data_IF_014733902570
#
_entry.id   IF_014733902570
#
_cell.length_a   1.000
_cell.length_b   1.000
_cell.length_c   1.000
_cell.angle_alpha   90.00
_cell.angle_beta   90.00
_cell.angle_gamma   90.00
#
_symmetry.space_group_name_H-M   'P 1'
#
loop_
_entity.id
_entity.type
_entity.pdbx_description
1 polymer ?
#
# COMPACT_ATOMS: atom_id res chain seq x y z
N UNK A 1 -13.79 13.69 0.35
CA UNK A 1 -12.69 13.81 0.99
C UNK A 1 -11.25 14.71 0.82
N UNK A 2 -10.98 14.15 -0.19
CA UNK A 2 -10.22 14.98 -1.47
C UNK A 2 -10.56 16.54 -1.57
N UNK A 3 -12.20 16.37 -2.16
CA UNK A 3 -12.53 18.03 -2.57
C UNK A 3 -12.77 19.14 -1.26
N UNK A 4 -12.86 18.53 0.09
CA UNK A 4 -12.87 19.10 1.22
C UNK A 4 -11.49 19.94 1.29
N UNK A 5 -10.18 18.48 1.44
CA UNK A 5 -8.96 19.26 1.87
C UNK A 5 -8.63 20.27 0.51
N UNK A 6 -8.81 20.15 -0.73
CA UNK A 6 -8.85 21.05 -1.41
C UNK A 6 -9.16 22.24 -1.33
N UNK A 7 -10.36 22.64 -1.08
CA UNK A 7 -11.27 23.47 -0.83
C UNK A 7 -10.97 24.50 0.75
N UNK A 8 -10.15 23.54 1.63
CA UNK A 8 -9.94 24.13 2.61
C UNK A 8 -8.47 24.71 2.34
N UNK A 9 -7.78 24.02 1.42
CA UNK A 9 -6.04 24.45 1.34
C UNK A 9 -6.59 25.66 0.91
N UNK A 10 -7.25 25.91 -0.54
CA UNK A 10 -8.06 27.24 -1.20
C UNK A 10 -8.06 27.97 -0.49
N UNK A 11 -9.15 28.02 0.97
CA UNK A 11 -9.57 28.89 1.59
C UNK A 11 -8.81 29.27 2.31
N UNK A 12 -7.20 28.61 2.83
CA UNK A 12 -6.26 29.15 3.48
C UNK A 12 -4.88 30.24 2.88
N UNK A 13 -5.27 29.59 1.72
CA UNK A 13 -4.75 30.39 0.30
C UNK A 13 -4.94 31.89 0.09
N UNK A 14 -6.41 31.84 0.36
CA UNK A 14 -7.60 32.80 0.23
C UNK A 14 -7.22 33.92 0.56
N UNK A 15 -6.62 33.77 2.18
CA UNK A 15 -6.54 34.34 3.48
C UNK A 15 -5.61 35.07 3.39
N UNK A 16 -4.32 35.22 2.50
CA UNK A 16 -3.58 35.76 2.00
C UNK A 16 -2.15 35.96 3.60
N UNK A 17 -2.08 34.96 3.93
CA UNK A 17 -1.10 34.37 4.90
C UNK A 17 0.14 34.68 3.84
N UNK A 18 1.56 35.20 4.17
CA UNK A 18 2.36 34.85 3.40
C UNK A 18 2.90 33.92 4.20
N UNK A 19 2.53 33.10 5.58
CA UNK A 19 3.08 32.61 6.85
C UNK A 19 2.10 31.46 6.61
N UNK A 20 1.54 30.54 5.91
CA UNK A 20 1.04 29.39 6.52
C UNK A 20 1.70 28.51 7.68
N UNK A 21 1.35 28.71 9.35
CA UNK A 21 1.69 28.24 10.27
C UNK A 21 1.65 26.56 10.11
N UNK A 22 2.73 25.85 9.20
CA UNK A 22 2.70 24.62 9.15
C UNK A 22 2.14 23.87 10.07
N UNK A 23 1.92 24.06 11.51
CA UNK A 23 1.64 23.05 12.86
C UNK A 23 0.25 23.70 12.80
N UNK A 24 -0.38 25.04 12.66
CA UNK A 24 -1.94 25.19 12.31
C UNK A 24 -2.72 24.32 11.52
N UNK A 25 -2.06 24.10 10.22
CA UNK A 25 -2.35 23.51 8.93
C UNK A 25 -1.92 22.32 9.18
N UNK A 26 -1.27 21.51 9.99
CA UNK A 26 -1.33 20.10 10.42
C UNK A 26 -2.16 19.86 10.84
N UNK A 27 -2.30 20.46 12.44
CA UNK A 27 -3.46 20.28 13.30
C UNK A 27 -5.07 20.56 12.97
N UNK A 28 -5.18 20.96 12.09
CA UNK A 28 -6.55 21.34 11.87
C UNK A 28 -7.11 20.75 10.91
N UNK A 29 -5.90 20.10 9.79
CA UNK A 29 -6.67 19.30 8.59
C UNK A 29 -6.54 17.78 9.39
N UNK A 30 -5.78 17.90 10.24
CA UNK A 30 -5.76 16.37 10.84
C UNK A 30 -6.80 16.21 12.20
N UNK A 31 -7.43 17.37 12.86
CA UNK A 31 -8.59 17.16 13.44
C UNK A 31 -9.61 16.77 12.65
N UNK A 32 -9.64 17.71 11.54
CA UNK A 32 -11.27 17.79 10.31
C UNK A 32 -11.29 16.17 9.88
N UNK A 33 -10.10 15.53 9.42
CA UNK A 33 -10.18 14.27 8.73
C UNK A 33 -10.21 13.41 9.89
N UNK A 34 -10.34 13.42 11.36
CA UNK A 34 -10.18 12.42 12.05
C UNK A 34 -11.82 12.67 13.10
N UNK A 35 -12.39 13.93 13.05
CA UNK A 35 -13.81 14.07 13.70
C UNK A 35 -14.88 14.23 13.43
N UNK A 36 -15.06 13.42 12.50
CA UNK A 36 -16.97 13.90 11.87
C UNK A 36 -17.06 12.55 10.92
N UNK A 37 -16.42 11.30 10.99
CA UNK A 37 -16.80 9.82 10.32
C UNK A 37 -18.23 9.97 9.14
N UNK A 38 -18.29 11.48 8.90
CA UNK A 38 -19.25 11.50 7.45
C UNK A 38 -18.62 12.31 6.74
N UNK A 39 -18.75 12.36 5.41
CA UNK A 39 -18.39 13.25 4.06
C UNK A 39 -19.46 14.46 4.64
N UNK A 40 -18.70 15.50 4.63
CA UNK A 40 -20.30 16.76 4.40
C UNK A 40 -21.10 17.26 2.96
N UNK A 41 -20.12 16.52 1.92
CA UNK A 41 -20.28 16.49 0.86
C UNK A 41 -21.71 15.08 0.19
N UNK A 42 -21.13 14.46 0.60
CA UNK A 42 -22.08 12.92 -0.03
C UNK A 42 -22.55 12.25 0.94
N UNK A 43 -22.31 12.71 2.10
CA UNK A 43 -23.11 11.97 3.58
C UNK A 43 -22.45 10.58 3.57
N UNK A 44 -21.01 10.01 2.63
CA UNK A 44 -20.55 8.42 3.05
C UNK A 44 -19.66 8.80 4.13
N UNK A 45 -20.19 7.47 5.00
CA UNK A 45 -19.20 7.58 6.18
C UNK A 45 -17.32 7.60 5.86
N UNK A 46 -17.22 7.89 6.55
CA UNK A 46 -15.57 7.90 6.28
C UNK A 46 -14.75 6.85 7.24
N UNK A 47 -14.26 5.45 6.74
CA UNK A 47 -13.69 4.64 7.73
C UNK A 47 -12.57 4.69 7.90
N UNK A 48 -12.00 5.16 9.07
CA UNK A 48 -10.41 5.54 9.23
C UNK A 48 -9.63 4.01 9.13
N UNK A 49 -8.48 3.96 8.43
CA UNK A 49 -7.79 3.28 8.08
C UNK A 49 -6.28 3.52 9.01
N UNK A 50 -6.37 2.18 9.48
CA UNK A 50 -4.52 2.44 10.17
C UNK A 50 -3.96 1.22 9.54
N UNK A 51 -2.42 1.26 9.53
CA UNK A 51 -1.52 0.75 9.49
C UNK A 51 -1.14 -0.30 10.69
N UNK A 52 -1.33 -1.54 10.28
CA UNK A 52 -0.93 -2.22 11.48
C UNK A 52 0.52 -3.02 11.14
N UNK A 53 1.56 -2.72 11.56
CA UNK A 53 3.00 -3.33 11.15
C UNK A 53 2.68 -4.82 11.89
N UNK A 54 3.43 -5.39 10.34
CA UNK A 54 4.43 -4.38 9.31
C UNK A 54 4.24 -4.41 8.20
N UNK A 55 2.81 -4.69 7.46
CA UNK A 55 2.58 -4.45 6.33
C UNK A 55 1.12 -5.21 6.14
N UNK A 56 0.35 -5.12 7.64
CA UNK A 56 -1.57 -4.71 7.02
C UNK A 56 -2.26 -3.67 6.97
N UNK A 57 -2.97 -3.39 6.88
CA UNK A 57 -4.22 -1.93 6.81
C UNK A 57 -5.62 -2.94 7.53
N UNK A 58 -5.95 -2.24 8.34
CA UNK A 58 -7.03 -2.41 9.37
C UNK A 58 -8.46 -1.18 9.38
N UNK A 59 -9.21 -1.47 9.19
CA UNK A 59 -10.52 -0.25 9.39
C UNK A 59 -10.79 -0.33 10.97
N UNK A 60 -10.40 0.71 11.36
CA UNK A 60 -10.54 1.13 12.79
C UNK A 60 -12.08 0.65 13.38
N UNK A 61 -13.40 0.96 12.87
CA UNK A 61 -14.31 0.39 12.92
C UNK A 61 -14.61 -0.96 13.43
N UNK A 62 -14.44 -1.72 12.59
CA UNK A 62 -14.93 -3.13 12.50
C UNK A 62 -13.48 -4.11 12.78
N UNK A 63 -12.11 -3.40 13.14
CA UNK A 63 -11.11 -4.13 13.32
C UNK A 63 -10.61 -5.47 11.96
N UNK A 64 -11.52 -5.15 10.65
CA UNK A 64 -11.43 -5.51 10.19
C UNK A 64 -9.76 -5.78 9.18
N UNK A 65 -8.97 -6.60 8.79
CA UNK A 65 -8.19 -6.68 8.00
C UNK A 65 -8.07 -6.45 6.45
N UNK A 66 -7.62 -5.46 5.87
CA UNK A 66 -7.88 -5.34 4.45
C UNK A 66 -6.66 -6.27 3.91
N UNK A 67 -6.98 -6.56 3.17
CA UNK A 67 -6.34 -8.03 2.03
C UNK A 67 -5.99 -6.65 0.78
N UNK A 68 -5.05 -7.28 -0.45
CA UNK A 68 -4.17 -6.61 -0.29
C UNK A 68 -5.37 -5.75 -2.07
N UNK A 69 -5.89 -7.03 -2.38
CA UNK A 69 -6.50 -6.93 -3.51
C UNK A 69 -7.86 -5.53 -3.02
N UNK A 70 -8.54 -6.41 -1.72
CA UNK A 70 -9.37 -5.10 -1.30
C UNK A 70 -8.55 -3.59 -1.57
N UNK A 71 -7.52 -3.90 -0.92
CA UNK A 71 -6.67 -2.36 -1.20
C UNK A 71 -6.51 -1.58 -2.48
N UNK A 72 -6.46 -2.70 -3.20
CA UNK A 72 -6.00 -2.12 -4.99
C UNK A 72 -7.65 -1.73 -5.42
N UNK A 73 -8.59 -2.58 -5.35
CA UNK A 73 -10.24 -2.18 -5.70
C UNK A 73 -10.99 -0.78 -5.12
N UNK A 74 -10.09 -0.79 -4.06
CA UNK A 74 -10.24 0.83 -3.29
C UNK A 74 -9.67 1.77 -4.03
N UNK A 75 -8.51 1.50 -4.26
CA UNK A 75 -7.82 2.64 -5.07
C UNK A 75 -8.13 2.60 -6.69
N UNK A 76 -8.53 1.96 -7.02
CA UNK A 76 -9.18 1.60 -8.77
C UNK A 76 -10.60 2.57 -8.49
N UNK A 77 -11.50 2.38 -7.66
CA UNK A 77 -12.52 3.47 -7.91
C UNK A 77 -12.08 4.85 -7.49
N UNK A 78 -10.98 5.20 -7.42
CA UNK A 78 -10.93 6.56 -7.39
C UNK A 78 -11.09 7.61 -8.34
N UNK A 79 -11.92 8.25 -8.96
CA UNK A 79 -12.10 8.69 -10.51
C UNK A 79 -11.01 9.64 -10.93
N UNK A 80 -10.98 9.89 -12.03
CA UNK A 80 -9.66 10.10 -12.91
C UNK A 80 -9.83 12.07 -12.14
N UNK A 81 -10.60 12.48 -12.08
CA UNK A 81 -10.91 13.96 -11.92
C UNK A 81 -10.76 14.49 -10.48
N UNK A 82 -10.42 13.40 -9.39
CA UNK A 82 -9.78 13.33 -8.04
C UNK A 82 -8.49 13.37 -7.97
N UNK A 83 -7.62 12.24 -8.91
CA UNK A 83 -6.57 12.21 -9.29
C UNK A 83 -5.53 13.22 -9.77
N UNK A 84 -6.21 14.04 -10.68
CA UNK A 84 -6.01 14.93 -11.26
C UNK A 84 -5.78 16.11 -10.47
N UNK A 85 -6.94 16.45 -9.61
CA UNK A 85 -7.22 17.42 -8.74
C UNK A 85 -5.69 17.34 -7.30
N UNK A 86 -5.21 15.95 -7.32
CA UNK A 86 -4.37 15.67 -6.09
C UNK A 86 -2.87 15.88 -7.26
N UNK A 87 -3.03 15.95 -8.42
CA UNK A 87 -1.58 15.96 -9.11
C UNK A 87 -1.13 14.95 -9.76
N UNK A 88 -1.56 14.07 -9.64
CA UNK A 88 -1.77 12.97 -9.98
C UNK A 88 -2.05 12.80 -11.95
N UNK A 89 -1.70 12.51 -12.78
CA UNK A 89 -1.85 12.10 -14.11
C UNK A 89 -2.05 10.75 -14.20
N UNK A 90 -3.45 10.61 -14.44
CA UNK A 90 -3.88 9.31 -14.26
C UNK A 90 -3.74 8.26 -16.04
N UNK A 91 -2.88 8.93 -16.53
CA UNK A 91 -2.29 8.11 -17.80
C UNK A 91 -1.11 7.57 -17.38
N UNK A 92 -0.45 8.06 -16.60
CA UNK A 92 1.15 8.05 -16.21
C UNK A 92 1.27 7.70 -15.00
N UNK A 93 0.41 7.54 -13.86
CA UNK A 93 0.12 6.99 -12.73
C UNK A 93 -1.17 7.27 -12.13
N UNK A 94 -1.25 5.62 -11.70
CA UNK A 94 -2.74 5.04 -11.18
C UNK A 94 -2.47 4.68 -9.58
N UNK A 95 -3.00 5.15 -9.12
CA UNK A 95 -2.35 4.49 -7.43
C UNK A 95 -2.69 3.35 -7.15
N UNK A 96 -3.74 2.28 -8.09
CA UNK A 96 -3.91 0.91 -7.65
C UNK A 96 -2.23 -0.13 -8.50
N UNK A 97 -1.67 1.02 -9.42
CA UNK A 97 -0.40 0.10 -9.40
C UNK A 97 0.54 -0.15 -8.44
N UNK A 98 0.19 0.48 -7.46
CA UNK A 98 0.86 0.53 -6.04
C UNK A 98 1.11 -0.78 -5.60
N UNK A 99 -0.24 -1.25 -5.56
CA UNK A 99 0.00 -3.18 -5.15
C UNK A 99 0.38 -3.40 -6.39
N UNK A 100 1.20 -4.32 -6.20
CA UNK A 100 1.50 -5.31 -7.45
C UNK A 100 1.05 -6.53 -8.10
N UNK A 101 0.84 -6.36 -9.10
CA UNK A 101 0.47 -7.54 -9.75
C UNK A 101 1.86 -8.26 -10.60
N UNK A 102 3.30 -8.09 -10.63
CA UNK A 102 3.93 -8.45 -10.77
C UNK A 102 5.17 -7.80 -10.17
N UNK A 103 6.12 -9.28 -9.73
CA UNK A 103 7.42 -8.43 -9.00
C UNK A 103 8.78 -8.53 -9.93
N UNK A 104 9.17 -7.07 -10.30
CA UNK A 104 10.36 -7.12 -10.59
C UNK A 104 11.40 -8.32 -10.03
N UNK A 105 12.31 -8.77 -10.71
CA UNK A 105 13.21 -9.67 -10.60
C UNK A 105 14.59 -9.18 -11.02
N UNK A 106 15.48 -8.81 -10.21
CA UNK A 106 16.93 -7.72 -10.77
C UNK A 106 17.94 -9.17 -11.59
N UNK A 107 18.83 -8.29 -12.37
CA UNK A 107 19.90 -9.22 -13.27
C UNK A 107 20.71 -10.01 -12.29
N UNK A 108 21.38 -10.60 -12.68
CA UNK A 108 22.33 -12.10 -11.87
C UNK A 108 23.52 -10.82 -11.51
N UNK A 109 23.67 -9.69 -12.15
CA UNK A 109 24.57 -8.72 -11.74
C UNK A 109 24.59 -7.70 -10.78
N UNK A 110 23.01 -7.56 -10.36
CA UNK A 110 23.16 -6.95 -8.65
C UNK A 110 22.86 -7.87 -8.05
N UNK A 111 22.73 -9.31 -8.29
CA UNK A 111 22.94 -10.06 -6.72
C UNK A 111 23.79 -11.63 -7.37
N UNK A 112 25.16 -11.05 -7.38
CA UNK A 112 25.74 -11.75 -7.56
C UNK A 112 26.08 -13.33 -6.86
N UNK A 113 26.44 -14.29 -7.33
CA UNK A 113 27.00 -15.73 -6.66
C UNK A 113 28.55 -15.65 -6.87
N UNK A 114 29.32 -15.65 -5.47
CA UNK A 114 30.36 -16.02 -5.10
C UNK A 114 30.94 -17.29 -4.99
N UNK A 115 32.09 -17.66 -5.75
CA UNK A 115 32.68 -19.22 -5.19
C UNK A 115 33.60 -18.67 -4.01
N UNK A 116 33.46 -19.44 -2.50
CA UNK A 116 34.61 -19.31 -1.54
C UNK A 116 35.88 -19.94 -2.11
N UNK A 117 36.80 -19.96 -1.58
CA UNK A 117 38.13 -20.15 -1.77
C UNK A 117 38.09 -22.27 -0.81
N UNK A 118 37.15 -22.21 -0.47
CA UNK A 118 36.23 -23.94 -0.18
C UNK A 118 36.00 -24.64 -1.27
N UNK A 119 35.83 -24.14 -2.40
CA UNK A 119 35.02 -24.44 -3.76
C UNK A 119 33.59 -24.40 -3.35
N UNK A 120 32.41 -24.04 -2.35
CA UNK A 120 31.28 -23.80 -2.25
C UNK A 120 30.98 -22.56 -2.70
N UNK A 121 29.67 -22.60 -3.56
CA UNK A 121 28.55 -21.55 -4.14
C UNK A 121 28.26 -20.76 -2.89
N UNK A 122 28.61 -19.60 -2.52
CA UNK A 122 27.59 -18.64 -1.86
C UNK A 122 26.83 -17.49 -2.64
N UNK A 123 25.12 -17.35 -2.36
CA UNK A 123 24.54 -16.63 -3.42
C UNK A 123 24.05 -15.45 -2.55
N UNK A 124 24.09 -14.50 -2.68
CA UNK A 124 23.10 -13.23 -2.50
C UNK A 124 22.13 -13.30 -2.41
N UNK A 125 22.08 -12.93 -0.79
CA UNK A 125 20.54 -12.93 0.02
C UNK A 125 19.07 -12.38 -0.42
N UNK A 126 19.24 -11.39 -1.63
CA UNK A 126 18.56 -10.71 -2.35
C UNK A 126 17.89 -12.08 -3.40
N UNK A 127 18.70 -13.40 -3.32
CA UNK A 127 18.21 -14.14 -4.13
C UNK A 127 17.56 -15.48 -3.30
N UNK A 128 18.20 -15.11 -2.10
CA UNK A 128 17.34 -16.54 -0.98
C UNK A 128 15.98 -15.94 -0.79
N UNK A 129 16.08 -14.37 -0.13
CA UNK A 129 14.39 -13.97 -0.93
C UNK A 129 13.48 -14.08 -1.71
N UNK A 130 14.14 -13.75 -3.31
CA UNK A 130 13.25 -14.14 -4.28
C UNK A 130 13.12 -15.57 -4.25
N UNK A 131 13.86 -16.52 -3.65
CA UNK A 131 13.27 -18.18 -3.69
C UNK A 131 12.18 -18.36 -2.86
N UNK A 132 12.22 -17.87 -1.44
CA UNK A 132 10.94 -17.62 -0.63
C UNK A 132 10.11 -16.91 -1.19
N UNK A 133 9.68 -16.09 -1.72
CA UNK A 133 8.59 -15.17 -2.48
C UNK A 133 7.94 -16.59 -3.34
N UNK A 134 8.75 -16.75 -4.60
CA UNK A 134 8.16 -18.02 -5.42
C UNK A 134 7.50 -19.30 -4.67
N UNK A 135 7.92 -19.93 -3.80
CA UNK A 135 7.85 -20.89 -2.66
C UNK A 135 6.80 -20.82 -2.25
N UNK A 136 6.37 -19.82 -1.55
CA UNK A 136 5.15 -19.24 -1.11
C UNK A 136 4.24 -18.84 -2.15
N UNK A 137 4.25 -18.31 -3.24
CA UNK A 137 3.57 -17.95 -3.84
C UNK A 137 3.29 -19.01 -4.95
N UNK A 138 3.85 -20.12 -5.16
CA UNK A 138 3.74 -21.68 -5.44
C UNK A 138 2.96 -22.03 -4.83
N UNK A 139 2.84 -22.22 -3.49
CA UNK A 139 1.77 -23.31 -2.05
C UNK A 139 1.06 -21.96 -1.72
N UNK A 140 0.88 -20.68 -2.33
CA UNK A 140 -0.27 -20.07 -2.48
C UNK A 140 -1.47 -20.37 -3.64
N UNK A 141 -1.10 -20.54 -4.69
CA UNK A 141 -1.41 -21.34 -6.35
C UNK A 141 -1.55 -22.85 -5.89
N UNK A 142 -1.20 -23.67 -4.92
CA UNK A 142 -1.63 -24.71 -5.08
C UNK A 142 -2.20 -25.15 -4.28
N UNK A 143 -2.67 -24.09 -3.01
CA UNK A 143 -3.88 -24.68 -2.15
C UNK A 143 -5.35 -24.02 -2.38
N UNK A 144 -5.26 -22.86 -3.41
CA UNK A 144 -6.05 -21.45 -3.74
C UNK A 144 -6.93 -22.74 -5.22
N UNK A 145 -6.31 -23.29 -6.42
CA UNK A 145 -6.71 -23.95 -6.60
C UNK A 145 -6.95 -25.83 -6.49
N UNK A 146 -6.52 -26.24 -5.34
CA UNK A 146 -6.75 -27.40 -4.84
C UNK A 146 -8.63 -26.89 -3.87
N UNK A 147 -8.86 -26.18 -3.72
CA UNK A 147 -9.93 -25.21 -2.56
C UNK A 147 -9.93 -25.70 -1.70
N UNK A 148 -8.62 -24.73 -0.66
CA UNK A 148 -8.53 -25.37 0.37
C UNK A 148 -8.96 -24.38 1.29
N UNK A 149 -9.28 -24.17 2.80
CA UNK A 149 -10.28 -23.25 3.86
C UNK A 149 -9.43 -22.04 3.31
N UNK A 150 -10.90 -21.27 3.28
CA UNK A 150 -10.05 -19.74 3.06
C UNK A 150 -9.15 -19.20 4.10
N UNK A 151 -9.73 -19.02 4.97
CA UNK A 151 -8.35 -18.84 6.78
C UNK A 151 -6.91 -19.33 5.97
N UNK A 152 -6.50 -20.56 5.08
CA UNK A 152 -5.10 -21.15 5.10
C UNK A 152 -4.51 -20.32 3.74
N UNK A 153 -5.18 -19.72 2.60
CA UNK A 153 -5.19 -19.38 1.54
C UNK A 153 -5.05 -17.56 2.26
N UNK A 154 -5.51 -17.18 3.14
CA UNK A 154 -5.36 -15.80 3.97
C UNK A 154 -4.10 -16.05 4.52
N UNK A 155 -4.26 -16.86 5.13
CA UNK A 155 -2.35 -16.99 6.03
C UNK A 155 -1.40 -17.38 4.92
N UNK A 156 -1.19 -17.43 3.87
CA UNK A 156 -0.66 -17.87 2.93
C UNK A 156 -0.33 -16.36 2.25
N UNK A 157 -0.96 -15.79 2.45
CA UNK A 157 -1.28 -14.38 0.99
C UNK A 157 -1.00 -13.26 1.99
N UNK A 158 -1.32 -13.15 3.40
CA UNK A 158 -0.29 -12.50 4.05
C UNK A 158 1.40 -12.77 4.44
N UNK A 159 1.58 -14.17 4.11
CA UNK A 159 2.69 -14.77 4.29
C UNK A 159 3.80 -14.19 3.22
N UNK A 160 2.92 -14.12 1.84
CA UNK A 160 3.73 -13.83 0.65
C UNK A 160 3.61 -12.71 0.94
N UNK A 161 2.75 -11.41 1.40
CA UNK A 161 2.79 -10.12 1.61
C UNK A 161 4.04 -9.62 2.88
N UNK A 162 4.28 -10.35 3.30
CA UNK A 162 5.70 -10.00 4.26
C UNK A 162 6.79 -10.35 3.11
N UNK A 163 6.68 -11.35 2.93
CA UNK A 163 8.24 -11.60 1.79
C UNK A 163 8.31 -10.73 0.99
N UNK A 164 7.37 -9.75 0.51
CA UNK A 164 7.93 -9.32 -0.70
C UNK A 164 7.76 -7.90 0.05
N UNK A 165 7.34 -8.07 1.02
CA UNK A 165 7.90 -6.49 1.95
C UNK A 165 9.38 -6.06 2.56
N UNK A 166 9.90 -7.43 2.64
CA UNK A 166 11.20 -7.97 3.43
C UNK A 166 11.91 -7.78 2.11
N UNK A 167 11.53 -8.32 0.94
CA UNK A 167 12.42 -7.97 -0.43
C UNK A 167 12.84 -6.58 -0.72
N UNK A 168 11.86 -6.00 -0.41
CA UNK A 168 12.10 -3.82 -0.43
C UNK A 168 12.56 -3.23 0.17
N UNK A 169 12.24 -3.68 1.46
CA UNK A 169 12.74 -3.05 2.70
C UNK A 169 12.80 -4.30 4.05
N UNK A 170 13.90 -4.34 4.29
CA UNK A 170 15.10 -5.72 5.26
C UNK A 170 15.33 -4.57 6.25
#
# INVERSE_FOLDING_TARGET
>A
EIQTRLNRMNTILDLGGDTIDQKLYSKETAKDASSKGVCPYCGAEQIKIKLDKPTTFREVNDNHKLTAKEVRERLERIPDDDLRALGIDPATCRPEWMVLTALAVPPVTVRPSITLDSGDRSEDDLTHKLVDVLRINQRLRENRDAGAPQLIVEDLWELLQYHVTTYFDN
#
